data_IF_987329933035
#
_entry.id   IF_987329933035
#
_cell.length_a   1.000
_cell.length_b   1.000
_cell.length_c   1.000
_cell.angle_alpha   90.00
_cell.angle_beta   90.00
_cell.angle_gamma   90.00
#
_symmetry.space_group_name_H-M   'P 1'
#
loop_
_entity.id
_entity.type
_entity.pdbx_description
1 polymer ?
#
# COMPACT_ATOMS: atom_id res chain seq x y z
N UNK A 1 -44.56 2.61 20.37
CA UNK A 1 -43.47 3.03 20.75
C UNK A 1 -42.45 2.16 19.84
N UNK A 2 -41.97 3.16 19.65
CA UNK A 2 -40.73 2.98 18.34
C UNK A 2 -39.00 2.78 18.78
N UNK A 3 -38.86 1.68 19.34
CA UNK A 3 -37.62 1.31 18.96
C UNK A 3 -36.55 1.68 17.92
N UNK A 4 -35.92 2.62 17.74
CA UNK A 4 -35.15 3.43 17.12
C UNK A 4 -33.77 2.21 17.73
N UNK A 5 -33.45 1.85 16.56
CA UNK A 5 -32.43 0.61 15.99
C UNK A 5 -31.01 1.46 16.06
N UNK A 6 -30.31 1.77 17.20
CA UNK A 6 -29.28 2.94 17.63
C UNK A 6 -28.17 1.97 16.60
N UNK A 7 -27.97 2.42 15.19
CA UNK A 7 -26.95 1.92 14.30
C UNK A 7 -25.82 2.10 15.16
N UNK A 8 -24.54 1.37 15.71
CA UNK A 8 -23.56 1.12 16.06
C UNK A 8 -23.02 1.53 14.89
N UNK A 9 -22.14 2.20 14.89
CA UNK A 9 -21.23 2.57 13.50
C UNK A 9 -20.30 2.27 14.70
N UNK A 10 -19.91 1.14 14.58
CA UNK A 10 -18.49 0.80 15.42
C UNK A 10 -17.47 2.01 13.70
N UNK A 11 -16.04 2.41 14.28
CA UNK A 11 -15.00 2.88 14.05
C UNK A 11 -14.13 1.93 13.09
N UNK A 12 -15.16 1.18 12.20
CA UNK A 12 -14.00 0.35 11.50
C UNK A 12 -12.55 1.30 10.85
N UNK A 13 -11.74 0.65 11.28
CA UNK A 13 -10.32 0.66 10.87
C UNK A 13 -10.15 -0.04 9.87
N UNK A 14 -9.64 0.69 8.57
CA UNK A 14 -8.72 0.87 7.30
C UNK A 14 -8.35 -0.90 7.76
N UNK A 15 -8.40 -1.62 6.91
CA UNK A 15 -7.81 -2.79 6.72
C UNK A 15 -6.14 -2.83 6.31
N UNK A 16 -5.10 -3.33 6.54
CA UNK A 16 -4.43 -3.53 6.66
C UNK A 16 -3.96 -5.23 5.94
N UNK A 17 -4.00 -5.51 5.24
CA UNK A 17 -4.15 -7.41 4.66
C UNK A 17 -3.20 -7.84 4.94
N UNK A 18 -1.78 -7.24 5.08
CA UNK A 18 -0.31 -8.14 5.08
C UNK A 18 0.73 -6.70 6.09
N UNK A 19 1.30 -7.39 6.71
CA UNK A 19 2.47 -6.58 7.02
C UNK A 19 3.34 -5.83 6.41
N UNK A 20 3.26 -6.23 4.98
CA UNK A 20 4.25 -5.77 4.19
C UNK A 20 3.50 -4.45 3.51
N UNK A 21 2.24 -4.50 3.25
CA UNK A 21 1.30 -3.43 3.26
C UNK A 21 1.29 -2.01 4.08
N UNK A 22 1.36 -2.99 5.98
CA UNK A 22 0.81 -1.66 6.87
C UNK A 22 2.48 -1.07 6.82
N UNK A 23 3.74 -1.80 6.66
CA UNK A 23 5.06 -1.05 6.64
C UNK A 23 4.83 -0.10 5.81
N UNK A 24 4.64 -0.50 4.62
CA UNK A 24 4.82 0.38 3.55
C UNK A 24 4.21 1.23 3.34
N UNK A 25 2.75 1.40 3.72
CA UNK A 25 1.82 2.78 4.58
C UNK A 25 2.37 3.36 5.68
N UNK A 26 3.27 2.84 6.93
CA UNK A 26 4.18 3.79 7.69
C UNK A 26 5.08 4.40 6.94
N UNK A 27 5.75 3.80 6.08
CA UNK A 27 6.73 4.94 5.33
C UNK A 27 6.51 5.53 4.49
N UNK A 28 5.39 5.25 4.12
CA UNK A 28 4.80 6.71 3.09
C UNK A 28 3.92 7.67 4.17
N UNK A 29 4.12 7.60 5.27
CA UNK A 29 3.51 8.67 6.54
C UNK A 29 4.75 9.33 7.46
N UNK A 30 5.62 9.61 6.67
CA UNK A 30 6.60 10.37 7.81
C UNK A 30 5.84 11.47 8.56
N UNK A 31 6.81 11.29 10.07
CA UNK A 31 6.60 11.82 11.24
C UNK A 31 5.67 13.47 10.62
N UNK A 32 4.93 13.97 10.99
CA UNK A 32 3.94 14.67 11.37
C UNK A 32 4.88 16.36 11.41
N UNK A 33 5.38 16.43 12.52
CA UNK A 33 6.38 17.03 13.93
C UNK A 33 7.59 17.15 12.92
N UNK A 34 8.55 16.44 12.46
CA UNK A 34 9.98 16.71 12.42
C UNK A 34 10.19 15.79 10.55
N UNK A 35 9.27 15.21 9.66
CA UNK A 35 9.17 14.69 8.39
C UNK A 35 10.45 13.06 8.67
N UNK A 36 10.92 12.70 9.25
CA UNK A 36 11.49 11.40 9.83
C UNK A 36 10.44 10.29 9.38
N UNK A 37 11.55 9.64 8.79
CA UNK A 37 10.52 7.90 7.80
C UNK A 37 11.05 6.99 9.46
N UNK A 38 12.29 7.37 10.09
CA UNK A 38 12.78 6.08 11.06
C UNK A 38 12.23 5.65 12.17
N UNK A 39 11.11 5.82 12.13
CA UNK A 39 10.39 5.17 13.64
C UNK A 39 10.91 3.53 13.57
N UNK A 40 11.19 3.23 14.27
CA UNK A 40 11.07 1.69 14.97
C UNK A 40 9.59 1.35 15.19
N UNK A 41 9.11 0.69 14.86
CA UNK A 41 7.63 0.05 15.17
C UNK A 41 7.76 -0.87 15.82
N UNK A 42 6.74 -1.37 17.22
CA UNK A 42 6.52 -1.94 17.65
C UNK A 42 4.60 -2.70 16.93
N UNK A 43 4.67 -3.89 17.37
CA UNK A 43 3.51 -3.72 16.56
C UNK A 43 2.49 -4.87 17.59
N UNK A 44 1.74 -5.11 17.91
CA UNK A 44 0.50 -5.79 18.88
C UNK A 44 -0.97 -5.99 18.41
N UNK A 45 -1.88 -6.75 18.68
CA UNK A 45 -3.22 -6.60 18.67
C UNK A 45 -3.69 -5.59 20.20
N UNK A 46 -4.29 -5.18 19.60
CA UNK A 46 -5.21 -3.76 20.48
C UNK A 46 -6.86 -3.98 20.88
N UNK A 47 -7.35 -4.18 21.93
CA UNK A 47 -9.15 -3.77 21.61
C UNK A 47 -9.18 -2.82 21.94
N UNK A 48 -10.06 -1.92 20.67
CA UNK A 48 -10.38 -0.50 20.84
C UNK A 48 -12.17 -0.09 20.75
N UNK A 49 -12.58 -0.04 22.00
CA UNK A 49 -14.00 -0.54 22.32
C UNK A 49 -14.81 -1.59 21.74
N UNK A 50 -14.04 -3.01 22.22
CA UNK A 50 -14.68 -4.45 21.52
C UNK A 50 -14.27 -4.65 20.11
N UNK A 51 -13.36 -3.85 19.56
CA UNK A 51 -13.17 -3.93 18.32
C UNK A 51 -11.78 -4.24 18.18
N UNK A 52 -10.80 -5.62 17.75
CA UNK A 52 -10.07 -6.06 17.76
C UNK A 52 -9.14 -5.30 16.22
N UNK A 53 -7.83 -4.63 16.71
CA UNK A 53 -7.21 -4.14 15.43
C UNK A 53 -5.81 -4.29 15.85
N UNK A 54 -4.46 -4.26 14.73
CA UNK A 54 -3.19 -4.08 14.71
C UNK A 54 -2.95 -3.16 15.15
N UNK A 55 -2.33 -3.05 16.60
CA UNK A 55 -1.39 -1.39 16.90
C UNK A 55 0.01 -1.61 16.54
N UNK A 56 0.66 -0.02 15.93
CA UNK A 56 2.14 -0.21 15.99
C UNK A 56 2.66 0.81 16.37
N UNK A 57 3.02 0.92 17.18
CA UNK A 57 3.67 1.82 18.13
C UNK A 57 5.13 2.63 17.77
N UNK A 58 5.30 3.36 17.85
CA UNK A 58 6.86 4.01 18.13
C UNK A 58 6.85 5.13 18.54
N UNK A 59 8.20 5.54 19.30
CA UNK A 59 9.08 7.03 19.40
C UNK A 59 9.48 7.42 18.02
N UNK A 60 9.41 8.53 17.21
CA UNK A 60 10.10 9.06 16.47
C UNK A 60 11.46 9.41 16.77
N UNK A 61 12.63 8.99 16.41
CA UNK A 61 13.58 9.65 16.63
C UNK A 61 14.18 10.64 16.48
N UNK A 62 13.40 11.60 15.43
CA UNK A 62 14.06 12.93 15.16
C UNK A 62 13.39 14.00 16.09
N UNK A 63 12.53 13.77 16.89
CA UNK A 63 11.86 14.38 17.52
C UNK A 63 11.16 13.31 18.95
N UNK A 64 11.08 13.04 19.31
CA UNK A 64 10.60 11.93 20.64
C UNK A 64 9.29 12.11 20.62
N UNK A 65 8.69 12.55 18.92
CA UNK A 65 6.77 12.28 19.62
C UNK A 65 6.38 10.33 19.32
N UNK A 66 5.70 10.53 20.01
CA UNK A 66 5.26 9.20 19.90
C UNK A 66 4.03 8.95 18.76
N UNK A 67 3.91 7.87 18.37
CA UNK A 67 3.40 8.18 16.90
C UNK A 67 2.69 6.24 16.75
N UNK A 68 1.35 6.24 16.69
CA UNK A 68 0.58 5.05 16.96
C UNK A 68 -0.53 5.05 15.52
N UNK A 69 -0.53 3.98 15.04
CA UNK A 69 -1.38 3.86 13.76
C UNK A 69 -2.13 2.62 14.39
N UNK A 70 -3.49 2.04 14.29
CA UNK A 70 -4.36 1.29 14.14
C UNK A 70 -5.13 0.64 12.97
N UNK A 71 -4.96 -0.78 12.68
CA UNK A 71 -5.45 -1.09 11.24
C UNK A 71 -6.61 -2.23 11.72
N UNK A 72 -7.78 -2.62 10.99
CA UNK A 72 -8.22 -3.43 10.82
C UNK A 72 -7.76 -4.80 10.58
N UNK A 73 -7.98 -5.92 11.37
CA UNK A 73 -7.74 -7.24 10.68
C UNK A 73 -8.05 -7.43 9.84
N UNK A 74 -7.72 -8.35 8.64
CA UNK A 74 -8.24 -8.78 7.37
C UNK A 74 -9.12 -9.65 7.83
N UNK A 75 -10.56 -10.13 7.27
CA UNK A 75 -11.14 -10.81 7.21
C UNK A 75 -10.91 -12.64 7.08
N UNK A 76 -9.71 -12.53 5.81
CA UNK A 76 -9.05 -13.91 5.67
C UNK A 76 -7.53 -13.71 5.62
N UNK A 77 -6.77 -14.33 6.19
CA UNK A 77 -5.21 -14.20 6.55
C UNK A 77 -4.87 -14.54 4.71
N UNK A 78 -3.84 -13.54 4.54
CA UNK A 78 -3.48 -13.49 2.73
C UNK A 78 -2.20 -14.47 3.23
N UNK A 79 -2.11 -15.71 2.01
CA UNK A 79 -1.22 -16.08 2.48
C UNK A 79 0.23 -16.07 1.40
N UNK A 80 1.29 -15.64 2.59
CA UNK A 80 2.81 -15.06 1.63
C UNK A 80 3.12 -16.01 0.48
N UNK A 81 2.88 -15.19 -0.44
CA UNK A 81 3.84 -15.89 -1.58
C UNK A 81 4.91 -14.72 -1.93
N UNK A 82 6.10 -15.53 -1.61
CA UNK A 82 6.76 -14.89 -1.78
C UNK A 82 7.08 -13.18 -1.25
N UNK A 83 8.16 -12.19 -1.63
CA UNK A 83 8.32 -10.92 -1.46
C UNK A 83 8.39 -9.96 -2.14
N UNK A 84 7.89 -8.90 -2.38
CA UNK A 84 7.07 -8.38 -1.44
C UNK A 84 5.32 -9.00 -1.51
N UNK A 85 4.46 -9.20 -0.59
CA UNK A 85 2.88 -9.38 -0.33
C UNK A 85 2.20 -8.38 0.25
N UNK A 86 1.89 -7.62 -0.66
CA UNK A 86 0.81 -6.37 -0.18
C UNK A 86 -0.20 -7.04 -0.21
N UNK A 87 -0.96 -7.59 -0.63
CA UNK A 87 -2.57 -8.12 0.07
C UNK A 87 -3.20 -9.53 -1.16
N UNK A 88 -3.96 -9.38 -0.82
CA UNK A 88 -4.50 -10.75 -1.70
C UNK A 88 -5.70 -10.29 -3.11
N UNK A 89 -6.57 -10.49 -3.50
CA UNK A 89 -7.12 -10.42 -4.75
C UNK A 89 -7.47 -8.70 -4.32
N UNK A 90 -8.23 -8.25 -3.23
CA UNK A 90 -9.03 -7.56 -3.10
C UNK A 90 -8.17 -5.74 -2.81
N UNK A 91 -8.67 -4.78 -3.42
CA UNK A 91 -8.11 -3.57 -3.40
C UNK A 91 -7.60 -3.44 -2.18
N UNK A 92 -6.49 -2.04 -1.97
CA UNK A 92 -5.98 -1.70 -1.05
C UNK A 92 -7.17 -0.87 -0.16
N UNK A 93 -7.25 -0.98 1.10
CA UNK A 93 -8.19 0.10 1.65
C UNK A 93 -6.91 1.54 2.03
N UNK A 94 -5.66 0.87 2.12
CA UNK A 94 -4.96 2.00 3.06
C UNK A 94 -4.04 2.76 1.87
N UNK A 95 -3.64 2.41 0.65
CA UNK A 95 -3.09 3.47 -0.70
C UNK A 95 -4.04 3.14 -1.67
N UNK A 96 -4.78 4.37 -2.36
CA UNK A 96 -5.30 4.64 -3.12
C UNK A 96 -3.82 4.56 -4.52
N UNK A 97 -5.15 4.16 -5.74
CA UNK A 97 -3.80 3.69 -7.08
C UNK A 97 -2.93 4.27 -7.48
N UNK A 98 -2.62 5.94 -6.93
CA UNK A 98 -1.85 6.70 -7.42
C UNK A 98 -0.67 6.75 -6.47
N UNK A 99 -1.27 6.24 -4.99
CA UNK A 99 -0.34 6.08 -4.19
C UNK A 99 0.81 4.66 -4.80
N UNK A 100 0.10 4.10 -4.75
CA UNK A 100 0.62 2.85 -5.68
C UNK A 100 1.46 2.90 -6.52
N UNK A 101 1.14 3.59 -7.67
CA UNK A 101 1.58 4.05 -8.72
C UNK A 101 3.22 4.67 -8.40
N UNK A 102 2.74 5.84 -7.34
CA UNK A 102 4.23 6.16 -7.06
C UNK A 102 4.94 5.53 -6.04
N UNK A 103 4.56 4.10 -5.80
CA UNK A 103 5.92 3.52 -4.82
C UNK A 103 6.36 2.92 -5.94
N UNK A 104 5.45 2.37 -7.22
CA UNK A 104 6.42 1.77 -8.08
C UNK A 104 7.58 2.47 -9.01
N UNK A 105 7.26 3.65 -9.28
CA UNK A 105 7.95 4.94 -10.21
C UNK A 105 9.46 5.17 -9.25
N UNK A 106 8.94 4.99 -8.21
CA UNK A 106 10.25 5.48 -6.92
C UNK A 106 11.27 3.96 -6.94
N UNK A 107 10.25 2.97 -7.04
CA UNK A 107 11.10 1.89 -6.89
C UNK A 107 11.98 1.78 -8.13
N UNK A 108 11.53 1.93 -9.17
CA UNK A 108 11.69 1.68 -10.66
C UNK A 108 12.94 3.14 -11.28
N UNK A 109 12.89 4.25 -9.98
CA UNK A 109 14.11 5.33 -10.60
C UNK A 109 15.47 5.17 -10.12
N UNK A 110 15.39 4.07 -8.71
CA UNK A 110 16.68 4.01 -8.07
C UNK A 110 16.58 2.49 -8.11
N UNK A 111 17.03 1.47 -9.44
CA UNK A 111 17.49 0.40 -9.16
C UNK A 111 18.74 -0.02 -8.97
N UNK A 112 19.57 -0.38 -7.96
CA UNK A 112 20.44 -0.31 -7.41
C UNK A 112 21.21 -1.62 -8.81
N UNK A 113 22.96 -1.30 -8.91
CA UNK A 113 23.67 -1.48 -9.45
C UNK A 113 24.06 -3.40 -9.21
N UNK A 114 24.07 -3.78 -8.16
CA UNK A 114 23.97 -5.10 -7.19
C UNK A 114 22.48 -5.60 -7.65
N UNK A 115 22.89 -7.24 -8.62
CA UNK A 115 21.53 -7.65 -9.34
C UNK A 115 20.39 -7.99 -8.03
N UNK A 116 21.18 -8.73 -7.31
CA UNK A 116 20.35 -9.24 -5.98
C UNK A 116 19.03 -7.98 -5.48
N UNK A 117 19.97 -6.65 -5.29
CA UNK A 117 19.09 -5.69 -4.60
C UNK A 117 18.33 -5.40 -5.78
N UNK A 118 18.61 -5.24 -7.05
CA UNK A 118 17.81 -4.74 -8.05
C UNK A 118 16.71 -5.75 -8.31
N UNK A 119 17.03 -7.43 -8.05
CA UNK A 119 15.88 -7.83 -8.47
C UNK A 119 14.34 -7.60 -7.01
N UNK A 120 14.84 -7.47 -5.84
CA UNK A 120 13.96 -6.78 -5.12
C UNK A 120 13.50 -5.38 -5.05
N UNK A 121 13.82 -4.56 -5.38
CA UNK A 121 13.74 -3.31 -5.79
C UNK A 121 12.45 -3.54 -7.36
N UNK A 122 12.68 -4.43 -7.98
CA UNK A 122 11.61 -4.34 -8.91
C UNK A 122 11.06 -5.35 -8.99
N UNK A 123 10.98 -6.51 -8.15
CA UNK A 123 9.87 -6.96 -7.27
C UNK A 123 9.02 -6.27 -6.38
N UNK A 124 9.14 -4.99 -5.86
CA UNK A 124 8.64 -4.16 -4.94
C UNK A 124 7.24 -3.52 -6.40
N UNK A 125 8.35 -2.80 -7.30
CA UNK A 125 7.77 -1.90 -8.34
C UNK A 125 6.88 -3.19 -9.45
N UNK A 126 6.89 -4.06 -9.69
CA UNK A 126 6.10 -5.06 -10.10
C UNK A 126 4.70 -5.20 -9.31
N UNK A 127 4.51 -5.38 -7.85
CA UNK A 127 3.90 -5.92 -6.87
C UNK A 127 2.93 -4.75 -6.55
N UNK A 128 3.68 -3.60 -6.63
CA UNK A 128 3.02 -2.25 -6.73
C UNK A 128 2.13 -1.92 -7.59
N UNK A 129 2.10 -2.21 -9.02
CA UNK A 129 1.31 -1.73 -10.00
C UNK A 129 0.67 -3.39 -10.10
N UNK A 130 0.56 -4.48 -9.83
CA UNK A 130 -0.31 -5.20 -9.60
C UNK A 130 -1.33 -4.90 -8.34
N UNK A 131 -0.89 -4.31 -7.30
CA UNK A 131 -1.86 -3.71 -6.73
C UNK A 131 -2.87 -2.14 -7.28
N UNK A 132 -2.42 -1.58 -8.17
CA UNK A 132 -3.06 -0.83 -9.01
C UNK A 132 -3.91 -1.44 -9.59
N UNK A 133 -3.77 -2.74 -10.70
CA UNK A 133 -4.66 -3.74 -11.27
C UNK A 133 -5.80 -4.14 -10.63
N UNK A 134 -5.82 -4.15 -9.41
CA UNK A 134 -6.81 -4.53 -8.80
C UNK A 134 -8.21 -3.86 -8.33
N UNK A 135 -7.59 -2.19 -8.64
CA UNK A 135 -9.01 -1.50 -8.67
C UNK A 135 -9.77 -0.99 -10.11
N UNK A 136 -9.26 -1.56 -11.07
CA UNK A 136 -9.75 -1.79 -12.32
C UNK A 136 -11.12 -2.75 -12.22
N UNK A 137 -12.36 -2.37 -12.57
CA UNK A 137 -13.54 -3.07 -12.19
C UNK A 137 -13.14 -3.83 -13.18
N UNK A 138 -13.85 -5.23 -12.99
CA UNK A 138 -13.92 -6.45 -14.11
C UNK A 138 -15.21 -5.60 -15.22
N UNK A 139 -14.45 -5.79 -16.53
CA UNK A 139 -15.14 -5.44 -17.96
C UNK A 139 -15.05 -3.99 -17.67
N UNK A 140 -14.26 -3.25 -16.80
CA UNK A 140 -13.68 -2.04 -17.15
C UNK A 140 -12.03 -1.71 -17.76
N UNK A 141 -11.67 -0.86 -18.58
CA UNK A 141 -10.14 -0.85 -19.19
C UNK A 141 -9.59 0.28 -18.32
N UNK A 142 -10.00 0.85 -17.15
CA UNK A 142 -8.86 1.81 -16.68
C UNK A 142 -9.62 1.70 -15.16
N UNK A 143 -8.67 2.05 -14.10
CA UNK A 143 -8.98 2.64 -12.84
C UNK A 143 -10.07 3.77 -12.94
N UNK A 144 -11.26 3.60 -11.70
CA UNK A 144 -11.95 4.71 -11.71
C UNK A 144 -11.53 5.98 -10.97
N UNK A 145 -11.59 7.51 -11.14
CA UNK A 145 -11.28 8.51 -11.03
C UNK A 145 -11.27 8.37 -9.27
N UNK A 146 -12.99 8.19 -8.96
CA UNK A 146 -13.30 7.88 -7.28
C UNK A 146 -12.45 6.68 -7.04
N UNK A 147 -12.07 6.37 -6.93
CA UNK A 147 -11.01 5.12 -6.38
C UNK A 147 -9.80 6.46 -5.87
N UNK A 148 -9.49 7.25 -6.19
CA UNK A 148 -8.58 8.48 -5.81
C UNK A 148 -8.41 9.39 -4.79
N UNK A 149 -8.75 8.95 -3.41
CA UNK A 149 -8.88 9.38 -2.87
C UNK A 149 -8.07 10.33 -1.75
N UNK A 150 -6.84 10.02 -1.88
CA UNK A 150 -5.61 11.00 -1.43
C UNK A 150 -5.16 12.20 -2.31
N UNK A 151 -4.83 13.28 -1.92
CA UNK A 151 -4.18 14.59 -2.34
C UNK A 151 -3.00 13.93 -3.37
N UNK A 152 -2.43 13.04 -2.52
CA UNK A 152 -1.18 12.76 -3.29
C UNK A 152 -1.43 11.74 -4.75
N UNK A 153 -2.31 11.03 -4.47
CA UNK A 153 -2.77 9.93 -5.60
C UNK A 153 -3.58 10.68 -6.29
N UNK A 154 -4.05 11.82 -6.15
CA UNK A 154 -4.80 12.50 -7.11
C UNK A 154 -3.70 13.43 -7.70
N UNK A 155 -3.02 13.66 -7.72
CA UNK A 155 -1.75 14.55 -8.15
C UNK A 155 -1.22 13.61 -8.95
N UNK A 156 -0.96 12.39 -9.07
CA UNK A 156 -0.57 11.08 -9.95
C UNK A 156 -1.21 11.18 -10.91
N UNK A 157 -2.81 10.88 -10.69
CA UNK A 157 -3.57 10.83 -11.90
C UNK A 157 -4.07 12.03 -12.94
N UNK A 158 -3.67 13.41 -11.89
CA UNK A 158 -3.92 14.72 -12.98
C UNK A 158 -2.77 15.18 -13.74
N UNK A 159 -1.51 13.97 -13.29
CA UNK A 159 -0.18 14.19 -14.18
C UNK A 159 -0.48 13.22 -15.36
N UNK A 160 -0.93 12.56 -15.31
CA UNK A 160 -0.95 11.48 -16.63
C UNK A 160 -2.17 10.44 -16.67
N UNK A 161 -3.66 10.72 -16.59
CA UNK A 161 -4.56 9.90 -16.72
C UNK A 161 -4.35 8.06 -17.44
N UNK A 162 -3.69 8.81 -18.35
CA UNK A 162 -2.94 7.23 -19.37
C UNK A 162 -2.68 6.26 -18.89
N UNK A 163 -1.80 6.18 -18.00
CA UNK A 163 -1.04 5.47 -17.15
C UNK A 163 -2.04 4.97 -16.32
N UNK A 164 -3.02 4.83 -15.78
CA UNK A 164 -4.22 4.08 -15.01
C UNK A 164 -5.18 2.99 -15.77
N UNK A 165 -4.91 3.36 -17.21
CA UNK A 165 -5.70 2.47 -18.16
C UNK A 165 -4.96 0.61 -17.82
N UNK A 166 -5.75 -0.20 -17.91
CA UNK A 166 -5.34 -1.57 -18.26
C UNK A 166 -4.10 -2.08 -18.63
N UNK A 167 -4.84 -1.97 -20.10
CA UNK A 167 -3.51 -2.32 -20.85
C UNK A 167 -1.60 -1.47 -21.31
N UNK A 168 -2.01 -0.38 -20.30
CA UNK A 168 -0.48 0.50 -20.14
C UNK A 168 -0.06 -0.12 -18.93
N UNK A 169 -0.93 -0.40 -17.95
CA UNK A 169 -0.70 -0.97 -16.23
C UNK A 169 0.42 -2.25 -16.96
N UNK A 170 -0.55 -3.29 -17.34
CA UNK A 170 0.09 -4.67 -17.90
C UNK A 170 1.40 -4.58 -18.53
N UNK A 171 1.14 -3.66 -20.06
CA UNK A 171 2.60 -3.34 -20.45
C UNK A 171 3.78 -2.87 -19.33
N UNK A 172 3.54 -2.12 -18.61
CA UNK A 172 4.42 -1.67 -17.53
C UNK A 172 5.10 -2.40 -16.38
N UNK A 173 3.87 -3.30 -15.96
CA UNK A 173 4.54 -4.31 -14.80
C UNK A 173 4.92 -5.58 -15.78
N UNK A 174 4.78 -5.88 -16.92
CA UNK A 174 5.28 -6.85 -17.70
C UNK A 174 7.06 -6.28 -17.53
N UNK A 175 6.95 -5.19 -18.52
CA UNK A 175 8.18 -4.16 -18.20
C UNK A 175 9.12 -4.65 -16.73
N UNK A 176 8.54 -4.16 -15.71
CA UNK A 176 9.62 -4.35 -14.60
C UNK A 176 9.71 -5.84 -14.03
N UNK A 177 9.15 -6.96 -14.46
CA UNK A 177 9.40 -8.36 -14.65
C UNK A 177 10.31 -8.95 -15.55
N UNK A 178 10.53 -8.50 -17.05
CA UNK A 178 11.66 -8.43 -17.49
C UNK A 178 13.13 -8.17 -16.97
N UNK A 179 12.85 -6.76 -16.57
CA UNK A 179 13.98 -6.22 -15.97
C UNK A 179 14.59 -7.24 -14.71
N UNK A 180 13.63 -7.53 -13.77
CA UNK A 180 14.07 -8.09 -12.99
C UNK A 180 14.97 -9.55 -13.07
N UNK A 181 14.14 -10.15 -14.24
CA UNK A 181 14.84 -11.42 -14.79
C UNK A 181 16.23 -11.38 -15.28
N UNK A 182 16.40 -10.46 -15.91
CA UNK A 182 17.66 -9.57 -16.68
C UNK A 182 18.98 -9.36 -15.65
N UNK A 183 18.13 -8.92 -14.86
CA UNK A 183 19.54 -8.42 -13.39
C UNK A 183 19.29 -9.62 -12.61
N UNK A 184 18.75 -10.83 -12.39
CA UNK A 184 18.64 -12.15 -11.86
C UNK A 184 19.60 -13.49 -12.50
N UNK A 185 19.79 -13.43 -13.92
CA UNK A 185 20.33 -14.24 -14.86
C UNK A 185 21.99 -13.62 -14.79
N UNK A 186 22.40 -12.47 -14.35
CA UNK A 186 23.92 -11.96 -14.40
C UNK A 186 24.76 -12.51 -13.36
#
# INVERSE_FOLDING_TARGET
VTTTDDERDGMAFAVARTRDEAHLYLELHPCPNCGSTDTIWEHGLADVEGELAISYAGICPGCDVERQYLFGLPARETRAVGWPTFGGPEPSELLDPGQWMDVADRAAADVPADPREAGKVLAVAVAAVDEVIKFVPAGQDAVPEDEFWTPAGRAVLDADPGRFRLDRLLVVRDTYRELGRETGAR
#
